data_IF_602435420715
#
_entry.id   IF_602435420715
#
_cell.length_a   1.000
_cell.length_b   1.000
_cell.length_c   1.000
_cell.angle_alpha   90.00
_cell.angle_beta   90.00
_cell.angle_gamma   90.00
#
_symmetry.space_group_name_H-M   'P 1'
#
loop_
_entity.id
_entity.type
_entity.pdbx_description
1 polymer ?
#
# COMPACT_ATOMS: atom_id res chain seq x y z
N UNK A 1 -11.12 -0.24 -38.57
CA UNK A 1 -10.69 0.34 -37.96
C UNK A 1 -12.66 0.44 -36.80
N UNK A 2 -12.18 -0.44 -36.06
CA UNK A 2 -13.60 -0.11 -35.14
C UNK A 2 -13.05 0.88 -33.89
N UNK A 3 -14.09 2.27 -33.93
CA UNK A 3 -13.70 3.25 -33.25
C UNK A 3 -15.20 2.36 -31.86
N UNK A 4 -13.88 2.11 -31.02
CA UNK A 4 -14.70 1.77 -29.41
C UNK A 4 -15.91 3.18 -29.13
N UNK A 5 -16.93 2.87 -28.36
CA UNK A 5 -17.33 3.52 -27.82
C UNK A 5 -16.98 4.36 -26.91
N UNK A 6 -17.36 5.87 -26.70
CA UNK A 6 -16.58 6.23 -25.46
C UNK A 6 -17.70 5.61 -23.57
N UNK A 7 -16.64 4.50 -23.20
CA UNK A 7 -17.55 4.19 -22.28
C UNK A 7 -17.06 4.87 -21.12
N UNK A 8 -18.35 5.50 -20.34
CA UNK A 8 -17.69 6.15 -18.59
C UNK A 8 -17.48 5.53 -18.13
N UNK A 9 -17.05 4.27 -18.11
CA UNK A 9 -16.40 3.12 -17.18
C UNK A 9 -15.10 3.89 -17.19
N UNK A 10 -14.54 4.45 -17.75
CA UNK A 10 -13.19 5.28 -17.85
C UNK A 10 -13.11 6.34 -16.30
N UNK A 11 -14.14 6.99 -15.96
CA UNK A 11 -14.34 7.74 -15.04
C UNK A 11 -14.36 6.94 -13.64
N UNK A 12 -15.51 5.87 -13.91
CA UNK A 12 -15.44 4.66 -12.89
C UNK A 12 -13.72 3.64 -12.09
N UNK A 13 -13.04 4.08 -13.02
CA UNK A 13 -11.54 3.61 -12.88
C UNK A 13 -10.39 4.42 -12.50
N UNK A 14 -11.07 5.55 -12.73
CA UNK A 14 -10.42 7.37 -12.21
C UNK A 14 -10.64 7.40 -10.72
N UNK A 15 -12.33 7.24 -10.46
CA UNK A 15 -12.98 7.05 -9.19
C UNK A 15 -12.21 6.08 -7.83
N UNK A 16 -12.07 5.18 -8.62
CA UNK A 16 -11.10 3.88 -8.14
C UNK A 16 -9.95 4.06 -7.95
N UNK A 17 -9.11 4.12 -8.57
CA UNK A 17 -7.93 4.61 -8.48
C UNK A 17 -7.53 5.84 -7.75
N UNK A 18 -8.34 6.81 -7.99
CA UNK A 18 -8.52 8.29 -6.46
C UNK A 18 -8.65 7.62 -4.90
N UNK A 19 -9.84 6.66 -4.93
CA UNK A 19 -10.16 5.93 -3.40
C UNK A 19 -9.00 5.17 -2.59
N UNK A 20 -8.88 4.31 -4.12
CA UNK A 20 -7.81 3.15 -3.18
C UNK A 20 -5.75 3.98 -3.11
N UNK A 21 -5.74 5.29 -3.84
CA UNK A 21 -4.48 6.34 -3.39
C UNK A 21 -4.95 6.96 -2.53
N UNK A 22 -6.04 7.78 -2.42
CA UNK A 22 -6.61 8.34 -0.89
C UNK A 22 -5.95 7.57 0.28
N UNK A 23 -6.71 5.81 0.14
CA UNK A 23 -6.42 4.88 0.98
C UNK A 23 -5.36 4.67 1.27
N UNK A 24 -4.27 4.48 0.40
CA UNK A 24 -2.66 4.20 0.72
C UNK A 24 -1.98 5.28 1.10
N UNK A 25 -2.39 6.48 1.32
CA UNK A 25 -1.86 7.54 1.78
C UNK A 25 -2.26 7.91 3.37
N UNK A 26 -3.61 7.57 3.55
CA UNK A 26 -4.67 7.69 4.43
C UNK A 26 -3.42 6.71 5.53
N UNK A 27 -3.52 5.27 5.11
CA UNK A 27 -2.51 4.48 5.66
C UNK A 27 -1.44 4.78 6.66
N UNK A 28 -0.38 5.14 5.66
CA UNK A 28 0.64 5.86 5.78
C UNK A 28 0.83 7.30 6.94
N UNK A 29 -0.28 8.36 6.73
CA UNK A 29 -0.60 9.24 7.61
C UNK A 29 -0.86 8.73 8.87
N UNK A 30 -1.47 7.28 9.23
CA UNK A 30 -2.38 7.32 10.48
C UNK A 30 -1.42 6.37 11.34
N UNK A 31 -0.17 6.21 10.69
CA UNK A 31 0.52 5.59 11.84
C UNK A 31 1.62 6.72 12.18
N UNK A 32 2.03 7.43 11.19
CA UNK A 32 2.56 8.86 11.88
C UNK A 32 2.02 9.78 12.81
N UNK A 33 0.94 9.54 13.05
CA UNK A 33 0.50 10.83 14.35
C UNK A 33 0.42 9.34 14.94
N UNK A 34 -0.37 8.19 14.80
CA UNK A 34 -0.28 7.28 16.25
C UNK A 34 0.85 6.81 17.00
N UNK A 35 2.05 7.36 16.00
CA UNK A 35 3.66 7.52 16.07
C UNK A 35 3.85 7.46 18.00
N UNK A 36 3.20 9.18 18.29
CA UNK A 36 3.33 9.52 19.49
C UNK A 36 3.09 8.41 20.60
N UNK A 37 1.69 7.79 19.95
CA UNK A 37 0.84 7.39 21.36
C UNK A 37 1.53 5.78 21.55
N UNK A 38 1.94 5.15 20.10
CA UNK A 38 2.63 3.84 20.08
C UNK A 38 3.88 4.10 21.35
N UNK A 39 4.75 4.75 20.78
CA UNK A 39 5.82 5.27 21.59
C UNK A 39 4.94 5.10 23.55
N UNK A 40 4.13 6.00 23.79
CA UNK A 40 3.96 5.72 24.75
C UNK A 40 3.27 4.64 25.37
N UNK A 41 2.71 4.33 24.81
CA UNK A 41 1.72 2.76 25.02
C UNK A 41 2.82 1.59 25.07
N UNK A 42 3.82 1.29 24.31
CA UNK A 42 5.21 0.56 24.14
C UNK A 42 5.70 0.34 25.03
N UNK A 43 5.85 2.19 25.41
CA UNK A 43 7.23 2.66 26.02
C UNK A 43 8.44 2.63 25.70
N UNK A 44 8.56 2.47 23.96
CA UNK A 44 9.40 2.65 22.84
C UNK A 44 10.46 3.52 22.67
N UNK A 45 11.32 4.05 22.50
CA UNK A 45 12.57 5.11 21.77
C UNK A 45 11.71 5.19 20.77
N UNK A 46 12.57 6.70 20.49
CA UNK A 46 12.29 7.15 19.09
C UNK A 46 12.96 6.58 17.79
N UNK A 47 14.23 5.80 18.47
CA UNK A 47 15.21 5.01 17.28
C UNK A 47 14.18 3.82 17.14
N UNK A 48 13.32 2.96 18.03
CA UNK A 48 12.85 2.05 17.87
C UNK A 48 11.92 2.29 16.80
N UNK A 49 10.60 3.29 16.97
CA UNK A 49 9.55 3.80 16.15
C UNK A 49 10.44 4.38 14.97
N UNK A 50 11.58 4.80 14.55
CA UNK A 50 12.12 4.91 13.47
C UNK A 50 12.33 3.70 12.74
N UNK A 51 12.78 2.34 13.45
CA UNK A 51 13.36 1.13 12.43
C UNK A 51 12.13 0.52 12.25
N UNK A 52 10.33 0.55 12.77
CA UNK A 52 9.49 -0.07 12.36
C UNK A 52 8.87 1.36 11.24
N UNK A 53 9.27 2.59 11.28
CA UNK A 53 8.82 3.28 10.16
C UNK A 53 9.88 2.96 8.59
N UNK A 54 10.96 2.75 9.00
CA UNK A 54 11.86 2.25 8.20
C UNK A 54 11.73 0.62 7.37
N UNK A 55 10.98 -0.43 8.05
CA UNK A 55 10.83 -1.57 7.24
C UNK A 55 9.77 -1.18 6.69
N UNK A 56 8.50 -0.15 6.50
CA UNK A 56 8.17 -0.16 5.42
C UNK A 56 8.73 0.70 4.00
N UNK A 57 9.44 1.61 4.15
CA UNK A 57 10.03 2.32 3.29
C UNK A 57 11.31 1.33 2.54
N UNK A 58 12.05 0.46 3.40
CA UNK A 58 13.15 -0.28 2.94
C UNK A 58 12.27 -1.57 1.72
N UNK A 59 10.93 -2.23 2.45
CA UNK A 59 10.51 -3.36 1.70
C UNK A 59 9.28 -2.75 0.44
N UNK A 60 8.84 -1.48 0.80
CA UNK A 60 8.24 -1.29 -0.62
C UNK A 60 9.36 -0.58 -1.58
N UNK A 61 10.41 -0.63 -1.51
CA UNK A 61 11.37 0.00 -2.74
C UNK A 61 11.74 -1.09 -3.00
N UNK A 62 12.13 -2.03 -2.11
CA UNK A 62 12.47 -3.13 -2.65
C UNK A 62 11.41 -4.44 -3.79
N UNK A 63 10.36 -4.10 -3.48
CA UNK A 63 9.11 -4.26 -3.50
C UNK A 63 8.50 -3.80 -5.00
N UNK A 64 9.48 -3.07 -5.38
CA UNK A 64 8.63 -1.85 -6.76
C UNK A 64 9.61 -2.84 -8.20
N UNK A 65 10.12 -3.40 -7.85
CA UNK A 65 10.81 -4.46 -8.98
C UNK A 65 10.07 -5.31 -9.41
N UNK A 66 9.91 -6.00 -8.43
CA UNK A 66 9.23 -7.67 -8.21
C UNK A 66 7.86 -7.37 -8.56
N UNK A 67 7.17 -6.14 -7.95
CA UNK A 67 5.72 -5.87 -8.15
C UNK A 67 5.87 -5.25 -9.69
N UNK A 68 5.98 -4.23 -10.28
CA UNK A 68 6.72 -4.36 -11.41
C UNK A 68 6.25 -5.50 -12.38
N UNK A 69 7.03 -6.60 -12.15
CA UNK A 69 7.12 -8.02 -12.87
C UNK A 69 5.97 -8.63 -12.89
N UNK A 70 5.37 -8.63 -11.43
CA UNK A 70 4.12 -9.07 -11.27
C UNK A 70 2.72 -8.21 -12.12
N UNK A 71 3.11 -7.08 -11.74
CA UNK A 71 1.74 -6.52 -13.38
C UNK A 71 1.86 -6.98 -14.46
N UNK A 72 3.33 -7.37 -15.03
CA UNK A 72 3.81 -7.65 -16.74
C UNK A 72 2.80 -9.01 -16.52
N UNK A 73 3.24 -9.91 -15.51
CA UNK A 73 2.94 -11.43 -15.96
C UNK A 73 1.55 -11.64 -15.46
N UNK A 74 1.10 -11.02 -14.62
CA UNK A 74 -0.51 -11.29 -14.23
C UNK A 74 -1.57 -10.31 -14.28
N UNK A 75 -0.96 -9.29 -14.96
CA UNK A 75 -2.07 -8.27 -15.36
C UNK A 75 -2.45 -7.16 -14.24
N UNK A 76 -2.36 -5.64 -14.75
CA UNK A 76 -2.75 -4.44 -13.21
C UNK A 76 -3.88 -5.02 -12.49
N UNK A 77 -5.19 -5.53 -13.15
CA UNK A 77 -6.22 -5.52 -12.36
C UNK A 77 -6.72 -6.92 -11.20
N UNK A 78 -5.65 -7.85 -11.72
CA UNK A 78 -5.68 -8.28 -10.48
C UNK A 78 -4.29 -8.88 -9.40
N UNK A 79 -3.73 -8.40 -9.94
CA UNK A 79 -2.94 -8.00 -9.02
C UNK A 79 -2.47 -6.54 -8.28
N UNK A 80 -3.55 -5.74 -8.55
CA UNK A 80 -3.86 -4.73 -8.07
C UNK A 80 -4.61 -4.94 -6.53
N UNK A 81 -5.99 -5.79 -7.36
CA UNK A 81 -6.91 -6.49 -6.16
C UNK A 81 -5.94 -7.24 -4.97
N UNK A 82 -5.06 -8.16 -5.10
CA UNK A 82 -4.51 -8.66 -4.73
C UNK A 82 -3.77 -8.12 -3.56
N UNK A 83 -3.15 -6.99 -4.23
CA UNK A 83 -2.43 -5.92 -3.41
C UNK A 83 -3.37 -5.14 -2.35
N UNK A 84 -3.99 -4.76 -2.87
CA UNK A 84 -4.96 -4.06 -1.50
C UNK A 84 -5.58 -4.86 -1.03
N UNK A 85 -6.03 -6.23 -0.79
CA UNK A 85 -6.76 -7.09 0.20
C UNK A 85 -5.74 -7.38 1.00
N UNK A 86 -4.39 -7.57 0.56
CA UNK A 86 -3.41 -7.91 1.35
C UNK A 86 -2.63 -7.01 2.45
N UNK A 87 -2.40 -5.75 2.15
CA UNK A 87 -2.34 -4.87 2.57
C UNK A 87 -3.37 -4.43 3.92
N UNK A 88 -4.09 -4.21 3.52
CA UNK A 88 -5.64 -4.24 4.08
C UNK A 88 -5.93 -5.10 5.28
N UNK A 89 -5.79 -6.82 4.83
CA UNK A 89 -5.48 -7.50 6.06
C UNK A 89 -4.14 -7.45 6.86
N UNK A 90 -3.05 -6.86 6.80
CA UNK A 90 -1.71 -6.88 7.14
C UNK A 90 -2.11 -5.13 8.03
N UNK A 91 -2.60 -4.51 7.75
CA UNK A 91 -3.17 -3.04 8.43
C UNK A 91 -3.81 -2.90 9.49
N UNK A 92 -4.71 -4.31 9.40
CA UNK A 92 -6.10 -4.43 9.98
C UNK A 92 -5.42 -5.59 11.61
N UNK A 93 -4.24 -6.45 11.33
CA UNK A 93 -3.50 -7.35 11.62
C UNK A 93 -2.79 -5.92 12.81
N UNK A 94 -2.38 -5.04 12.43
CA UNK A 94 -1.55 -3.85 13.28
C UNK A 94 -2.63 -3.51 14.53
N UNK A 95 -3.50 -3.53 14.31
CA UNK A 95 -4.65 -3.34 15.53
C UNK A 95 -4.89 -3.86 16.51
N UNK A 96 -4.19 -5.21 16.24
CA UNK A 96 -4.19 -6.35 17.57
C UNK A 96 -2.68 -6.57 18.23
N UNK A 97 -2.42 -5.38 17.57
CA UNK A 97 -0.92 -5.87 18.18
C UNK A 97 -0.64 -5.61 19.67
N UNK A 98 -1.40 -4.57 20.46
CA UNK A 98 -1.79 -3.98 21.53
C UNK A 98 -2.19 -5.37 22.62
N UNK A 99 -2.97 -6.57 21.98
CA UNK A 99 -2.88 -7.47 22.96
C UNK A 99 -1.57 -8.37 23.28
N UNK A 100 -0.45 -8.43 22.41
CA UNK A 100 0.71 -8.72 22.69
C UNK A 100 1.31 -8.59 23.46
N UNK A 101 2.76 -9.19 24.29
CA UNK A 101 3.69 -8.46 25.50
C UNK A 101 4.54 -7.31 24.56
N UNK A 102 4.78 -6.57 25.36
CA UNK A 102 5.57 -5.42 24.35
C UNK A 102 7.08 -5.70 23.38
N UNK A 103 7.65 -6.73 23.94
CA UNK A 103 8.27 -7.39 22.96
C UNK A 103 7.83 -8.00 21.50
N UNK A 104 6.98 -8.59 21.95
CA UNK A 104 6.57 -9.47 20.90
C UNK A 104 6.15 -8.01 19.66
N UNK A 105 4.84 -7.12 20.55
CA UNK A 105 4.22 -6.35 19.98
C UNK A 105 5.04 -5.49 18.73
N UNK A 106 6.48 -5.29 19.36
CA UNK A 106 7.52 -4.37 18.52
C UNK A 106 7.70 -4.87 17.15
N UNK A 107 8.31 -6.34 17.40
CA UNK A 107 8.60 -7.40 16.15
C UNK A 107 7.19 -7.31 15.53
N UNK A 108 5.97 -7.67 15.81
CA UNK A 108 5.13 -8.06 14.89
C UNK A 108 4.65 -6.59 14.43
N UNK A 109 4.53 -5.59 15.25
CA UNK A 109 4.41 -4.05 14.29
C UNK A 109 5.55 -4.00 13.39
N UNK A 110 6.91 -4.75 13.88
CA UNK A 110 8.22 -4.01 12.21
C UNK A 110 7.89 -5.01 10.94
N UNK A 111 7.63 -6.69 11.69
CA UNK A 111 7.44 -7.38 10.33
C UNK A 111 6.20 -7.21 9.51
N UNK A 112 4.76 -6.64 10.56
CA UNK A 112 3.49 -6.09 9.27
C UNK A 112 3.95 -4.75 8.96
N UNK A 113 4.49 -4.43 9.30
CA UNK A 113 4.65 -2.72 8.33
C UNK A 113 5.67 -3.58 7.08
N UNK A 114 6.72 -4.12 7.65
CA UNK A 114 7.67 -4.70 6.26
C UNK A 114 6.58 -5.29 5.28
N UNK A 115 5.45 -6.11 5.65
CA UNK A 115 4.66 -6.82 5.09
C UNK A 115 3.41 -5.74 3.98
N UNK A 116 3.28 -5.43 4.60
CA UNK A 116 2.84 -3.58 4.23
C UNK A 116 3.32 -2.92 3.12
N UNK A 117 4.60 -2.69 3.59
CA UNK A 117 5.67 -1.98 2.41
C UNK A 117 5.33 -3.48 0.93
N UNK A 118 5.52 -4.40 1.29
CA UNK A 118 6.08 -4.96 -0.08
C UNK A 118 4.59 -5.00 -0.33
N UNK A 119 3.28 -5.39 -0.02
CA UNK A 119 1.92 -5.66 -0.66
C UNK A 119 1.49 -3.96 -1.13
N UNK A 120 1.80 -3.01 -0.55
CA UNK A 120 1.82 -2.04 -1.21
C UNK A 120 2.99 -1.65 -2.61
N UNK A 121 3.98 -2.39 -2.88
CA UNK A 121 4.88 -1.47 -3.85
C UNK A 121 4.22 -1.84 -5.39
N UNK A 122 3.15 -2.46 -5.87
CA UNK A 122 2.90 -2.59 -6.92
C UNK A 122 2.20 -1.31 -7.27
N UNK A 123 1.49 -0.58 -6.01
CA UNK A 123 0.59 0.29 -6.31
C UNK A 123 0.44 1.69 -7.78
N UNK A 124 1.97 2.04 -7.41
CA UNK A 124 2.70 3.07 -7.86
C UNK A 124 2.82 2.64 -9.55
N UNK A 125 3.21 1.79 -9.61
CA UNK A 125 3.00 0.96 -10.97
C UNK A 125 2.45 0.52 -11.54
N UNK A 126 1.10 0.15 -10.64
CA UNK A 126 -0.30 -0.21 -11.61
C UNK A 126 -0.87 0.64 -11.54
N UNK A 127 -1.33 1.76 -10.86
CA UNK A 127 -2.09 3.09 -11.04
C UNK A 127 -1.20 3.55 -12.67
N UNK A 128 -0.09 3.71 -12.92
CA UNK A 128 0.52 4.57 -13.72
C UNK A 128 -0.26 3.39 -15.21
N UNK A 129 0.20 2.34 -15.23
CA UNK A 129 -0.38 0.83 -16.18
C UNK A 129 -1.70 1.49 -16.30
N UNK A 130 -2.62 1.51 -15.30
CA UNK A 130 -4.34 1.58 -15.58
C UNK A 130 -4.53 2.27 -15.91
N UNK A 131 -3.64 3.56 -15.99
CA UNK A 131 -4.28 4.80 -16.82
C UNK A 131 -3.48 5.12 -18.35
N UNK A 132 -2.57 4.77 -18.67
CA UNK A 132 -2.08 4.71 -19.58
C UNK A 132 -2.97 3.32 -20.24
N UNK A 133 -3.35 2.37 -19.93
CA UNK A 133 -4.48 1.58 -20.59
C UNK A 133 -5.69 2.21 -20.98
N UNK A 134 -6.38 2.85 -20.28
CA UNK A 134 -7.69 3.21 -20.35
C UNK A 134 -7.94 4.65 -20.58
N UNK A 135 -6.68 6.00 -20.79
CA UNK A 135 -7.09 7.14 -21.08
C UNK A 135 -5.94 7.50 -22.43
N UNK A 136 -6.92 8.30 -23.13
CA UNK A 136 -5.89 8.62 -24.66
C UNK A 136 -4.59 9.39 -24.28
N UNK A 137 -3.86 9.28 -24.98
CA UNK A 137 -2.77 9.74 -24.80
C UNK A 137 -2.24 11.52 -24.41
N UNK A 138 -4.00 12.28 -25.16
CA UNK A 138 -4.05 13.69 -24.86
C UNK A 138 -4.71 14.40 -23.56
N UNK A 139 -4.94 12.97 -23.23
CA UNK A 139 -5.71 13.33 -21.76
C UNK A 139 -4.88 12.53 -20.59
N UNK A 140 -3.73 11.49 -20.53
CA UNK A 140 -2.85 11.45 -19.78
C UNK A 140 -1.77 12.48 -19.03
#
# INVERSE_FOLDING_TARGET
MQKSKPTHVRYLILLMLFLVTTINYADRATIAIAGSSIQKDLGISAVTLGYIFSAFGWAYVAGQIPGGWLLDRFGSKKVYAMSIFTWSLFTLLQGYVGEFGVSTAIVALFMLRFLVGLAEAPSFPGNARIVAAWFPTAER
#
